data_IF_447022367178
#
_entry.id   IF_447022367178
#
_cell.length_a   1.000
_cell.length_b   1.000
_cell.length_c   1.000
_cell.angle_alpha   90.00
_cell.angle_beta   90.00
_cell.angle_gamma   90.00
#
_symmetry.space_group_name_H-M   'P 1'
#
loop_
_entity.id
_entity.type
_entity.pdbx_description
1 polymer ?
#
# COMPACT_ATOMS: atom_id res chain seq x y z
N UNK A 1 -31.87 19.15 -40.13
CA UNK A 1 -32.12 19.07 -38.63
C UNK A 1 -31.97 17.99 -37.67
N UNK A 2 -32.50 16.98 -37.85
CA UNK A 2 -32.22 15.83 -36.76
C UNK A 2 -31.07 15.03 -37.18
N UNK A 3 -30.90 14.76 -38.18
CA UNK A 3 -29.62 13.87 -38.50
C UNK A 3 -28.30 14.20 -37.51
N UNK A 4 -27.85 15.76 -38.10
CA UNK A 4 -26.70 16.26 -37.41
C UNK A 4 -26.72 16.16 -35.85
N UNK A 5 -28.08 16.91 -35.11
CA UNK A 5 -28.30 16.53 -33.69
C UNK A 5 -28.29 14.98 -33.23
N UNK A 6 -28.15 14.06 -33.96
CA UNK A 6 -28.27 13.02 -33.58
C UNK A 6 -27.03 12.06 -33.60
N UNK A 7 -25.82 12.82 -34.90
CA UNK A 7 -25.13 12.30 -34.95
C UNK A 7 -24.37 12.69 -33.53
N UNK A 8 -24.03 14.07 -33.65
CA UNK A 8 -23.53 15.46 -32.52
C UNK A 8 -23.48 14.28 -30.83
N UNK A 9 -24.82 14.19 -30.83
CA UNK A 9 -25.42 12.91 -29.63
C UNK A 9 -24.65 12.18 -29.67
N UNK A 10 -24.33 10.88 -30.84
CA UNK A 10 -23.85 9.97 -30.43
C UNK A 10 -22.30 9.67 -30.38
N UNK A 11 -21.50 11.14 -30.96
CA UNK A 11 -20.35 11.45 -30.23
C UNK A 11 -20.35 11.61 -29.25
N UNK A 12 -20.84 12.41 -28.77
CA UNK A 12 -21.08 13.37 -26.98
C UNK A 12 -21.07 12.19 -26.34
N UNK A 13 -22.09 10.95 -26.22
CA UNK A 13 -21.95 9.43 -25.50
C UNK A 13 -20.77 8.92 -25.81
N UNK A 14 -20.45 8.78 -27.14
CA UNK A 14 -18.93 8.04 -26.89
C UNK A 14 -17.77 8.76 -26.48
N UNK A 15 -17.71 10.27 -26.44
CA UNK A 15 -16.84 10.55 -25.72
C UNK A 15 -16.76 10.34 -24.50
N UNK A 16 -18.37 10.70 -23.20
CA UNK A 16 -18.52 10.51 -22.36
C UNK A 16 -17.73 9.07 -21.77
N UNK A 17 -18.84 7.88 -22.93
CA UNK A 17 -18.06 6.83 -22.36
C UNK A 17 -17.01 6.49 -22.01
N UNK A 18 -15.82 7.12 -23.17
CA UNK A 18 -14.05 6.51 -22.74
C UNK A 18 -13.80 7.83 -22.18
N UNK A 19 -14.55 8.57 -21.85
CA UNK A 19 -13.75 9.04 -20.66
C UNK A 19 -13.99 8.45 -19.17
N UNK A 20 -15.52 8.03 -18.58
CA UNK A 20 -15.23 7.44 -18.01
C UNK A 20 -14.87 5.80 -18.01
N UNK A 21 -14.54 4.78 -18.64
CA UNK A 21 -13.46 3.97 -19.42
C UNK A 21 -12.01 4.12 -18.85
N UNK A 22 -11.63 5.39 -19.13
CA UNK A 22 -10.53 5.58 -18.80
C UNK A 22 -9.84 5.66 -17.72
N UNK A 23 -11.05 6.31 -16.89
CA UNK A 23 -11.32 6.32 -15.03
C UNK A 23 -11.15 5.11 -13.89
N UNK A 24 -11.56 4.72 -15.05
CA UNK A 24 -12.09 3.19 -14.00
C UNK A 24 -10.87 1.84 -14.24
N UNK A 25 -9.52 2.31 -14.82
CA UNK A 25 -8.15 2.18 -14.94
C UNK A 25 -7.53 1.99 -13.51
N UNK A 26 -7.58 2.45 -12.82
CA UNK A 26 -7.32 3.15 -11.42
C UNK A 26 -7.57 2.11 -10.25
N UNK A 27 -7.36 0.50 -10.75
CA UNK A 27 -7.35 0.10 -9.59
C UNK A 27 -6.18 -0.25 -8.86
N UNK A 28 -5.43 0.54 -7.94
CA UNK A 28 -4.37 0.08 -7.36
C UNK A 28 -4.40 -0.80 -6.30
N UNK A 29 -3.58 -2.00 -6.47
CA UNK A 29 -4.32 -2.86 -5.22
C UNK A 29 -3.16 -2.43 -4.19
N UNK A 30 -3.71 -2.12 -3.25
CA UNK A 30 -3.03 -1.51 -2.16
C UNK A 30 -3.03 -2.71 -1.18
N UNK A 31 -1.53 -3.17 -0.97
CA UNK A 31 -1.64 -4.01 0.75
C UNK A 31 -2.01 -2.80 1.65
N UNK A 32 -3.05 -3.40 2.42
CA UNK A 32 -2.91 -2.67 3.64
C UNK A 32 -1.78 -2.52 4.79
N UNK A 33 -1.22 -1.32 4.33
CA UNK A 33 -0.07 -0.92 6.07
C UNK A 33 0.01 0.25 6.38
N UNK A 34 0.52 0.19 7.89
CA UNK A 34 1.15 1.39 8.38
C UNK A 34 1.08 2.56 7.18
N UNK A 35 1.61 2.15 6.53
CA UNK A 35 2.68 3.47 6.00
C UNK A 35 4.13 3.20 6.62
N UNK A 36 5.50 4.04 5.61
CA UNK A 36 6.76 4.10 6.64
C UNK A 36 6.70 5.03 7.77
N UNK A 37 6.90 4.79 9.13
CA UNK A 37 7.01 5.59 10.13
C UNK A 37 8.13 5.92 9.98
N UNK A 38 8.46 6.79 10.89
CA UNK A 38 10.01 7.62 11.49
C UNK A 38 9.47 8.04 12.86
N UNK A 39 11.10 7.67 13.53
CA UNK A 39 10.91 8.52 14.37
C UNK A 39 12.06 9.57 14.43
N UNK A 40 11.58 11.14 14.35
CA UNK A 40 12.10 12.27 14.25
C UNK A 40 13.66 12.53 15.05
N UNK A 41 13.53 11.93 16.25
CA UNK A 41 14.91 11.48 17.09
C UNK A 41 15.72 10.27 16.82
N UNK A 42 15.44 9.69 16.12
CA UNK A 42 16.14 8.65 15.17
C UNK A 42 15.90 8.33 13.84
N UNK A 43 16.28 9.01 12.88
CA UNK A 43 16.35 9.17 11.48
C UNK A 43 16.66 7.91 10.95
N UNK A 44 17.69 7.85 11.34
CA UNK A 44 18.17 6.43 10.46
C UNK A 44 17.07 4.91 10.31
N UNK A 45 16.14 4.89 11.21
CA UNK A 45 15.43 4.14 11.76
C UNK A 45 13.81 4.21 10.80
N UNK A 46 13.42 3.41 10.09
CA UNK A 46 11.85 3.12 9.37
C UNK A 46 11.53 2.28 9.45
N UNK A 47 9.97 1.79 9.49
CA UNK A 47 9.48 0.90 10.04
C UNK A 47 8.34 0.81 9.20
N UNK A 48 7.54 -0.40 8.73
CA UNK A 48 5.92 -0.16 8.41
C UNK A 48 5.68 -2.00 8.36
N UNK A 49 4.37 -1.68 9.34
CA UNK A 49 3.92 -3.45 9.44
C UNK A 49 3.00 -3.60 7.73
N UNK A 50 2.74 -4.86 7.60
CA UNK A 50 2.49 -4.91 6.32
C UNK A 50 1.38 -6.23 6.11
N UNK A 51 0.08 -6.17 5.98
CA UNK A 51 -0.74 -7.15 6.09
C UNK A 51 -0.65 -7.74 4.72
N UNK A 52 -0.48 -9.01 4.72
CA UNK A 52 -0.87 -9.80 3.61
C UNK A 52 -2.02 -10.15 2.70
N UNK A 53 -3.50 -10.01 3.66
CA UNK A 53 -4.58 -10.00 3.29
C UNK A 53 -4.99 -11.86 3.79
N UNK A 54 -3.91 -12.51 4.22
CA UNK A 54 -3.98 -14.05 4.60
C UNK A 54 -4.74 -14.27 5.96
N UNK A 55 -6.41 -14.84 6.06
CA UNK A 55 -6.83 -14.59 7.64
C UNK A 55 -7.46 -16.31 7.52
N UNK A 56 -6.70 -16.37 8.98
CA UNK A 56 -7.40 -17.50 9.62
C UNK A 56 -9.16 -17.19 10.43
N UNK A 57 -10.08 -17.42 10.33
CA UNK A 57 -11.03 -16.67 11.14
C UNK A 57 -11.62 -17.65 11.89
N UNK A 58 -10.95 -19.19 12.02
CA UNK A 58 -11.31 -19.98 12.95
C UNK A 58 -10.09 -19.60 14.02
N UNK A 59 -9.15 -19.55 13.56
CA UNK A 59 -7.49 -19.08 14.68
C UNK A 59 -7.96 -18.10 15.13
N UNK A 60 -8.64 -17.07 14.44
CA UNK A 60 -8.36 -15.61 14.74
C UNK A 60 -7.39 -15.08 14.30
N UNK A 61 -7.14 -15.48 13.41
CA UNK A 61 -5.32 -14.91 13.27
C UNK A 61 -4.97 -14.08 11.47
N UNK A 62 -4.34 -13.19 11.67
CA UNK A 62 -4.13 -12.45 10.53
C UNK A 62 -2.97 -12.44 10.21
N UNK A 63 -2.22 -13.05 8.69
CA UNK A 63 -0.99 -13.11 8.52
C UNK A 63 -0.47 -11.65 8.28
N UNK A 64 1.16 -10.94 8.47
CA UNK A 64 1.39 -9.89 8.38
C UNK A 64 3.01 -9.89 8.62
N UNK A 65 3.98 -9.25 8.18
CA UNK A 65 4.82 -9.05 8.37
C UNK A 65 5.16 -6.93 8.46
N UNK A 66 6.52 -7.68 9.66
CA UNK A 66 7.32 -5.65 9.78
C UNK A 66 8.25 -5.68 8.95
N UNK A 67 8.41 -4.78 8.13
CA UNK A 67 9.50 -4.41 7.51
C UNK A 67 10.31 -3.19 8.36
N UNK A 68 11.74 -3.55 8.48
CA UNK A 68 12.65 -2.88 8.75
C UNK A 68 13.64 -2.16 8.24
N UNK A 69 13.65 -1.05 8.13
CA UNK A 69 14.95 -0.09 7.05
C UNK A 69 15.81 0.58 7.76
N UNK A 70 16.78 0.00 7.69
CA UNK A 70 18.18 0.86 8.45
C UNK A 70 18.99 1.37 7.52
N UNK A 71 19.62 2.34 7.79
CA UNK A 71 20.51 3.36 6.45
C UNK A 71 22.12 3.46 7.57
N UNK A 72 23.12 3.69 6.87
CA UNK A 72 24.43 3.50 7.42
C UNK A 72 24.60 2.26 7.81
N UNK A 73 25.68 2.39 8.92
CA UNK A 73 26.06 1.64 9.88
C UNK A 73 25.09 1.23 10.76
N UNK A 74 24.14 1.24 10.72
CA UNK A 74 22.80 1.05 11.86
C UNK A 74 22.27 -0.41 11.41
N UNK A 75 22.27 -1.11 12.56
CA UNK A 75 22.03 -2.73 12.91
C UNK A 75 21.00 -3.02 13.86
N UNK A 76 20.39 -3.35 13.97
CA UNK A 76 19.25 -4.27 14.63
C UNK A 76 19.71 -5.77 15.26
N UNK A 77 19.00 -6.14 16.31
CA UNK A 77 19.24 -7.41 16.98
C UNK A 77 18.28 -8.38 16.72
N UNK A 78 19.11 -9.69 16.74
CA UNK A 78 18.17 -10.86 16.56
C UNK A 78 17.71 -11.11 17.97
N UNK A 79 16.47 -12.34 17.71
CA UNK A 79 15.83 -12.86 18.98
C UNK A 79 16.99 -12.83 20.49
N UNK A 80 17.90 -13.50 19.49
CA UNK A 80 18.92 -14.10 20.86
C UNK A 80 20.21 -12.59 20.62
N UNK A 81 20.30 -11.75 21.18
CA UNK A 81 21.14 -10.13 20.83
C UNK A 81 22.20 -10.42 21.42
N UNK A 82 22.76 -11.80 22.14
CA UNK A 82 24.08 -11.41 22.89
C UNK A 82 24.32 -10.57 24.03
N UNK A 83 25.68 -10.11 24.39
CA UNK A 83 25.55 -9.52 25.67
C UNK A 83 25.78 -8.09 24.92
N UNK A 84 25.30 -7.36 25.76
CA UNK A 84 24.77 -5.88 25.82
C UNK A 84 23.26 -5.60 24.65
N UNK A 85 23.16 -6.57 23.44
CA UNK A 85 21.80 -5.81 22.85
C UNK A 85 20.62 -6.60 24.15
N UNK A 86 19.55 -5.53 23.02
CA UNK A 86 18.26 -5.56 23.74
C UNK A 86 17.41 -6.22 22.17
N UNK A 87 16.51 -7.34 22.13
CA UNK A 87 16.07 -7.83 20.98
C UNK A 87 14.49 -6.86 20.65
N UNK A 88 14.46 -6.71 19.81
CA UNK A 88 12.61 -5.63 19.19
C UNK A 88 11.11 -6.81 20.01
N UNK A 89 10.62 -5.91 20.10
CA UNK A 89 8.99 -6.44 20.90
C UNK A 89 8.30 -6.01 20.29
#
# INVERSE_FOLDING_TARGET
MNHIIKATQLASIFFMALVLGLFSLNLSAQTTDTGWMTNPQHPPVQTRFVLTGQQDPQAKTLTGYLDVKLTGDWKTYWRSPGEGGVAPS
#
